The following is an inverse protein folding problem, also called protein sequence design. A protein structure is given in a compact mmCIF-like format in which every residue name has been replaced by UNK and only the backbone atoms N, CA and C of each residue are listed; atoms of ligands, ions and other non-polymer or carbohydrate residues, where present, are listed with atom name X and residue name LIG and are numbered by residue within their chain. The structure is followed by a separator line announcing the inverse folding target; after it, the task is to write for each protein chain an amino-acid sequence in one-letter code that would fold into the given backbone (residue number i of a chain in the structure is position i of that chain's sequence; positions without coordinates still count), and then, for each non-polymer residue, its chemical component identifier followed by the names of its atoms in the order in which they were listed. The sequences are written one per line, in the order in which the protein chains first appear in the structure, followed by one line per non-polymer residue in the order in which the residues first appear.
data_IF_244832532612
#
_entry.id   IF_244832532612
#
_cell.length_a   1.000
_cell.length_b   1.000
_cell.length_c   1.000
_cell.angle_alpha   90.00
_cell.angle_beta   90.00
_cell.angle_gamma   90.00
#
_symmetry.space_group_name_H-M   'P 1'
#
loop_
_entity.id
_entity.type
_entity.pdbx_description
1 polymer ?
#
# COMPACT_ATOMS: atom_id res chain seq x y z
N UNK A 1 16.76 2.57 -59.49
CA UNK A 1 16.67 2.99 -58.01
C UNK A 1 15.54 2.36 -57.35
N UNK A 2 16.21 1.55 -56.04
CA UNK A 2 15.13 0.90 -54.94
C UNK A 2 15.01 2.16 -53.85
N UNK A 3 13.63 2.32 -53.91
CA UNK A 3 13.16 2.91 -52.61
C UNK A 3 13.35 2.23 -51.13
N UNK A 4 13.97 2.38 -50.32
CA UNK A 4 14.27 1.84 -48.91
C UNK A 4 12.96 1.97 -48.19
N UNK A 5 12.12 1.84 -48.04
CA UNK A 5 11.21 2.59 -46.94
C UNK A 5 11.34 1.82 -45.29
N UNK A 6 11.66 3.20 -44.72
CA UNK A 6 12.46 3.05 -43.35
C UNK A 6 11.23 3.25 -42.64
N UNK A 7 10.47 1.75 -42.06
CA UNK A 7 9.50 1.62 -41.22
C UNK A 7 10.14 2.18 -39.80
N UNK A 8 9.93 3.45 -39.15
CA UNK A 8 10.12 3.43 -37.77
C UNK A 8 9.10 3.35 -36.92
N UNK A 9 9.12 2.10 -36.62
CA UNK A 9 7.97 1.65 -35.34
C UNK A 9 8.18 2.05 -34.17
N UNK A 10 7.41 3.37 -33.14
CA UNK A 10 7.29 3.78 -32.36
C UNK A 10 7.29 3.01 -31.66
N UNK A 11 8.12 2.57 -30.26
CA UNK A 11 7.29 1.86 -29.71
C UNK A 11 7.13 2.48 -28.18
N UNK A 12 5.80 2.74 -28.14
CA UNK A 12 4.69 3.13 -26.92
C UNK A 12 5.17 2.53 -26.10
N UNK A 13 5.90 2.72 -24.78
CA UNK A 13 6.67 2.38 -23.32
C UNK A 13 5.23 2.39 -22.64
N UNK A 14 4.17 1.64 -22.27
CA UNK A 14 3.21 1.54 -21.39
C UNK A 14 4.02 1.94 -20.03
N UNK A 15 4.64 3.00 -19.65
CA UNK A 15 4.69 2.79 -18.08
C UNK A 15 3.83 1.56 -17.52
N UNK A 16 4.40 1.00 -17.28
CA UNK A 16 3.29 -0.10 -16.62
C UNK A 16 3.65 -0.07 -14.74
N UNK A 17 3.27 1.39 -14.41
CA UNK A 17 3.31 1.45 -13.11
C UNK A 17 2.40 0.60 -12.07
N UNK A 18 3.35 -0.54 -11.05
CA UNK A 18 2.72 -1.03 -10.70
C UNK A 18 1.89 -0.70 -9.90
N UNK A 19 0.50 -1.17 -9.59
CA UNK A 19 -1.01 -0.46 -9.05
C UNK A 19 -0.65 -1.23 -7.56
N UNK A 20 -0.40 -0.10 -6.83
CA UNK A 20 -0.54 -0.15 -5.24
C UNK A 20 -1.99 -0.36 -4.79
N UNK A 21 -2.02 -1.01 -4.04
CA UNK A 21 -3.35 -1.04 -3.36
C UNK A 21 -3.36 -1.86 -2.23
N UNK A 22 -4.59 -1.45 -1.38
CA UNK A 22 -5.14 -1.69 0.24
C UNK A 22 -5.01 -3.32 -0.16
N UNK A 23 -4.49 -4.05 0.41
CA UNK A 23 -4.36 -5.72 0.77
C UNK A 23 -4.97 -5.44 2.13
N UNK A 24 -5.91 -6.55 2.06
CA UNK A 24 -6.75 -6.84 3.21
C UNK A 24 -6.03 -8.08 3.75
N UNK A 25 -6.13 -7.95 5.81
CA UNK A 25 -5.60 -8.78 6.46
C UNK A 25 -6.63 -10.25 6.37
N UNK A 26 -6.27 -11.04 5.88
CA UNK A 26 -7.23 -12.03 6.23
C UNK A 26 -6.56 -13.58 7.45
N UNK A 27 -5.50 -12.65 8.10
CA UNK A 27 -4.69 -13.05 8.75
C UNK A 27 -3.43 -13.81 8.50
N UNK A 28 -2.90 -13.16 7.37
CA UNK A 28 -1.67 -13.84 7.41
C UNK A 28 -0.50 -13.11 7.68
N UNK A 29 -1.12 -11.78 8.14
CA UNK A 29 -0.18 -11.19 9.47
C UNK A 29 -0.27 -11.17 10.59
N UNK A 30 0.48 -11.30 11.43
CA UNK A 30 -0.04 -11.10 13.21
C UNK A 30 -0.48 -10.17 13.99
N UNK A 31 -0.02 -8.76 12.90
CA UNK A 31 -0.51 -7.61 13.57
C UNK A 31 -1.90 -7.38 13.36
N UNK A 32 -2.10 -6.12 14.19
CA UNK A 32 -4.20 -6.27 14.33
C UNK A 32 -4.34 -5.04 13.20
N UNK A 33 -3.79 -4.92 12.02
CA UNK A 33 -4.21 -4.28 10.70
C UNK A 33 -5.02 -4.62 10.41
N UNK A 34 -6.01 -4.27 9.82
CA UNK A 34 -7.09 -4.68 8.88
C UNK A 34 -6.44 -4.57 7.20
N UNK A 35 -6.07 -3.49 7.00
CA UNK A 35 -5.68 -3.32 6.20
C UNK A 35 -4.13 -3.12 5.43
N UNK A 36 -3.46 -3.38 4.70
CA UNK A 36 -1.87 -2.89 4.70
C UNK A 36 -1.36 -2.11 3.09
N UNK A 37 -1.19 -0.81 3.19
CA UNK A 37 -0.66 0.09 1.98
C UNK A 37 0.77 -0.29 2.08
N UNK A 38 1.49 -1.04 0.80
CA UNK A 38 2.88 -0.59 0.44
C UNK A 38 3.49 -0.06 -0.35
N UNK A 39 4.35 0.93 -0.11
CA UNK A 39 5.11 1.75 -1.30
C UNK A 39 6.82 2.16 -1.22
N UNK A 40 7.29 0.96 -1.72
CA UNK A 40 8.58 0.56 -1.69
C UNK A 40 8.87 -0.47 -0.80
N UNK A 41 9.76 0.19 -0.18
CA UNK A 41 10.57 -0.20 1.38
C UNK A 41 9.24 -0.50 2.55
N UNK A 42 8.57 0.93 2.39
CA UNK A 42 7.57 1.21 3.35
C UNK A 42 6.06 0.47 3.47
N UNK A 43 5.59 0.70 4.84
CA UNK A 43 3.86 0.38 4.67
C UNK A 43 3.42 1.36 5.90
N UNK A 44 1.87 1.13 5.32
CA UNK A 44 0.97 1.57 6.19
C UNK A 44 -0.18 0.54 6.77
N UNK A 45 -0.11 0.99 7.67
CA UNK A 45 -0.84 -0.44 8.26
C UNK A 45 -2.16 0.47 9.03
N UNK A 46 -3.25 -0.10 8.78
CA UNK A 46 -4.54 0.74 8.56
C UNK A 46 -5.10 -0.07 10.11
N UNK A 47 -5.27 0.42 11.17
CA UNK A 47 -6.12 -0.97 12.31
C UNK A 47 -7.38 0.04 12.89
N UNK A 48 -7.96 -0.83 13.57
CA UNK A 48 -9.18 -0.37 14.29
C UNK A 48 -9.11 0.93 14.92
N UNK A 49 -7.82 1.58 15.58
CA UNK A 49 -7.81 3.08 16.23
C UNK A 49 -6.77 3.77 15.39
N UNK A 50 -5.84 3.49 14.73
CA UNK A 50 -5.22 4.26 14.20
C UNK A 50 -4.86 3.91 12.89
N UNK A 51 -4.14 4.68 11.90
CA UNK A 51 -3.00 4.61 10.73
C UNK A 51 -1.60 4.48 10.97
N UNK A 52 -0.84 3.56 10.85
CA UNK A 52 0.18 3.49 11.32
C UNK A 52 1.31 3.43 10.04
N UNK A 53 2.06 4.09 10.20
CA UNK A 53 3.55 4.09 9.09
C UNK A 53 4.53 4.05 9.74
N UNK A 54 5.20 2.84 8.81
CA UNK A 54 6.31 2.54 8.97
C UNK A 54 7.33 2.22 7.78
N UNK A 55 8.44 3.50 7.77
CA UNK A 55 9.49 4.06 6.67
C UNK A 55 10.93 3.45 7.14
N UNK A 56 11.19 3.21 6.61
CA UNK A 56 12.75 2.23 6.23
C UNK A 56 13.71 3.98 6.52
N UNK A 57 14.82 3.41 7.03
CA UNK A 57 15.57 4.76 7.34
C UNK A 57 16.04 4.82 6.06
N UNK A 58 16.79 5.88 5.42
CA UNK A 58 16.70 6.17 4.26
C UNK A 58 18.59 5.99 3.87
N UNK A 59 19.58 5.35 5.48
CA UNK A 59 20.92 5.02 4.80
C UNK A 59 20.60 3.49 4.82
N UNK A 60 19.47 2.77 4.93
CA UNK A 60 19.17 1.74 4.85
C UNK A 60 18.90 1.00 3.83
N UNK A 61 18.48 2.09 2.83
CA UNK A 61 18.14 2.29 1.47
C UNK A 61 19.36 2.09 0.65
N UNK A 62 19.73 0.66 0.17
CA UNK A 62 21.11 0.27 -0.60
C UNK A 62 21.07 0.94 -1.68
N UNK A 63 21.91 1.44 -2.03
CA UNK A 63 21.82 2.22 -3.45
C UNK A 63 22.66 1.64 -4.65
N UNK A 64 22.23 0.64 -5.22
CA UNK A 64 22.78 -0.25 -6.52
C UNK A 64 23.31 0.72 -7.16
N UNK A 65 23.69 1.62 -7.19
CA UNK A 65 24.80 2.42 -8.21
C UNK A 65 26.26 2.53 -7.93
N UNK A 66 26.53 1.92 -6.77
CA UNK A 66 28.11 2.12 -6.31
C UNK A 66 28.50 1.02 -6.51
N UNK A 67 29.92 0.62 -6.59
CA UNK A 67 30.79 -0.44 -6.82
C UNK A 67 31.49 -0.80 -5.59
N UNK A 68 31.08 0.09 -4.73
CA UNK A 68 32.02 -0.72 -3.37
C UNK A 68 31.60 -1.54 -2.63
N UNK A 69 32.07 -2.46 -2.07
CA UNK A 69 32.05 -3.49 -0.97
C UNK A 69 31.32 -2.83 0.63
N UNK A 70 29.89 -2.76 0.06
CA UNK A 70 29.19 -2.26 1.53
C UNK A 70 28.79 -3.41 2.15
N UNK A 71 29.27 -3.62 3.22
CA UNK A 71 29.00 -4.66 4.47
C UNK A 71 27.78 -4.15 4.78
N UNK A 72 26.84 -5.42 3.93
CA UNK A 72 25.34 -5.57 4.07
C UNK A 72 25.01 -5.62 5.88
N UNK A 73 24.68 -4.43 6.03
CA UNK A 73 23.64 -4.88 7.93
C UNK A 73 22.70 -5.63 7.52
N UNK A 74 22.76 -6.79 8.19
CA UNK A 74 21.72 -7.91 7.95
C UNK A 74 20.42 -7.28 8.86
N UNK A 75 20.36 -6.17 9.43
CA UNK A 75 19.33 -5.53 10.21
C UNK A 75 19.14 -4.11 9.56
N UNK A 76 17.49 -4.07 9.09
CA UNK A 76 16.75 -3.07 8.71
C UNK A 76 16.36 -2.10 9.84
N UNK A 77 16.13 -0.49 9.60
CA UNK A 77 15.60 0.28 10.76
C UNK A 77 14.71 0.74 10.38
N UNK A 78 13.24 1.04 10.94
CA UNK A 78 11.93 1.51 10.61
C UNK A 78 11.75 2.97 11.83
N UNK A 79 11.61 3.62 10.88
CA UNK A 79 11.04 4.67 11.77
C UNK A 79 9.61 4.29 12.17
N UNK A 80 8.86 3.94 13.39
CA UNK A 80 7.10 3.72 13.07
C UNK A 80 6.55 4.96 13.79
N UNK A 81 5.43 5.72 13.33
CA UNK A 81 4.28 6.59 13.68
C UNK A 81 3.01 6.60 13.88
N UNK A 82 2.07 6.51 14.60
CA UNK A 82 0.65 6.42 14.26
C UNK A 82 -0.20 7.72 14.21
N UNK A 83 -0.97 8.03 13.41
CA UNK A 83 -2.09 8.90 13.21
C UNK A 83 -3.56 8.16 14.20
N UNK A 84 -3.38 9.08 15.24
CA UNK A 84 -5.15 8.70 16.13
C UNK A 84 -6.06 10.05 15.37
N UNK A 85 -7.30 9.68 15.44
CA UNK A 85 -8.04 10.48 15.88
C UNK A 85 -8.60 11.05 16.90
N UNK A 86 -8.74 11.93 17.58
CA UNK A 86 -9.24 12.33 18.94
C UNK A 86 -10.62 12.30 18.97
N UNK A 87 -11.22 11.55 19.83
CA UNK A 87 -12.93 11.48 20.19
C UNK A 87 -13.85 10.97 18.60
N UNK A 88 -12.77 9.92 18.42
CA UNK A 88 -13.14 9.09 17.02
C UNK A 88 -14.13 7.80 17.80
N UNK A 89 -15.04 7.22 16.77
CA UNK A 89 -15.02 6.29 17.16
C UNK A 89 -14.14 5.16 16.33
N UNK A 90 -14.43 3.82 16.50
CA UNK A 90 -12.88 2.66 15.82
C UNK A 90 -13.76 2.64 14.54
N UNK A 91 -11.97 3.17 13.98
CA UNK A 91 -12.15 2.66 12.68
C UNK A 91 -12.44 1.52 11.85
N UNK A 92 -13.91 1.40 11.37
CA UNK A 92 -14.26 0.35 10.89
C UNK A 92 -14.34 0.12 8.92
N UNK A 93 -13.22 0.14 8.63
CA UNK A 93 -12.44 0.17 7.38
C UNK A 93 -13.38 -1.26 6.51
N UNK A 94 -13.55 -0.48 5.52
CA UNK A 94 -14.17 -1.66 4.63
C UNK A 94 -13.53 -1.46 3.52
N UNK A 95 -13.33 -2.50 2.07
CA UNK A 95 -12.69 -2.00 0.87
C UNK A 95 -13.64 -1.52 0.52
N UNK A 96 -13.48 -1.04 -1.00
CA UNK A 96 -13.72 -0.15 -1.60
C UNK A 96 -14.07 -1.25 -3.47
N UNK A 97 -13.21 -0.12 -4.26
CA UNK A 97 -13.63 -0.87 -5.57
C UNK A 97 -12.06 -2.32 -5.84
N UNK A 98 -12.74 -3.27 -6.03
CA UNK A 98 -11.24 -4.16 -5.58
C UNK A 98 -10.40 -4.09 -6.98
N UNK A 99 -9.21 -4.67 -6.84
CA UNK A 99 -8.62 -4.98 -8.61
C UNK A 99 -9.36 -6.41 -8.44
N UNK A 100 -9.19 -6.88 -10.00
CA UNK A 100 -9.33 -7.81 -10.74
C UNK A 100 -8.62 -9.41 -10.26
N UNK A 101 -7.00 -9.02 -9.77
CA UNK A 101 -6.19 -9.71 -9.42
C UNK A 101 -6.16 -9.90 -8.22
N UNK A 102 -5.92 -11.18 -7.46
CA UNK A 102 -5.96 -11.86 -6.26
C UNK A 102 -4.65 -12.14 -5.60
N UNK A 103 -4.01 -11.49 -4.47
CA UNK A 103 -2.80 -12.24 -3.94
C UNK A 103 -2.95 -13.42 -3.03
N UNK A 104 -1.76 -14.22 -3.23
CA UNK A 104 -1.41 -15.30 -2.61
C UNK A 104 -0.44 -15.19 -1.93
N UNK A 105 -0.47 -15.88 -0.07
CA UNK A 105 0.38 -15.45 1.02
C UNK A 105 0.98 -16.81 1.08
N UNK A 106 2.34 -17.33 1.27
CA UNK A 106 2.47 -18.71 1.49
C UNK A 106 3.93 -18.21 2.34
N UNK A 107 4.30 -17.08 3.59
CA UNK A 107 4.82 -17.15 4.16
C UNK A 107 5.00 -17.38 5.42
N UNK A 108 6.03 -17.99 6.01
CA UNK A 108 6.09 -18.65 7.56
C UNK A 108 5.18 -20.34 8.14
N UNK A 109 4.09 -20.25 9.03
CA UNK A 109 3.92 -21.38 9.12
C UNK A 109 2.41 -21.51 8.06
N UNK A 110 2.34 -22.36 7.94
CA UNK A 110 1.38 -22.83 6.91
C UNK A 110 -0.39 -22.63 7.42
N UNK A 111 -0.73 -22.34 8.45
CA UNK A 111 -1.63 -21.94 8.89
C UNK A 111 -2.41 -20.99 9.09
N UNK A 112 -0.90 -19.66 7.97
CA UNK A 112 -1.22 -18.48 8.10
C UNK A 112 -1.16 -18.49 6.35
N UNK A 113 -0.95 -18.96 5.49
CA UNK A 113 -1.42 -19.75 4.21
C UNK A 113 -2.70 -18.80 3.79
N UNK A 114 -2.66 -17.61 3.00
CA UNK A 114 -3.67 -17.18 2.62
C UNK A 114 -4.09 -17.14 1.39
N UNK A 115 -4.59 -17.72 0.36
CA UNK A 115 -5.19 -17.41 -1.13
C UNK A 115 -6.32 -16.29 -1.35
N UNK A 116 -6.36 -16.04 -2.55
CA UNK A 116 -7.60 -15.73 -2.99
C UNK A 116 -7.68 -14.00 -1.77
N UNK A 117 -6.97 -13.23 -1.71
CA UNK A 117 -6.65 -12.30 -0.92
C UNK A 117 -6.81 -10.52 -1.49
N UNK A 118 -8.07 -10.04 -1.27
CA UNK A 118 -8.16 -9.46 -2.35
C UNK A 118 -7.07 -7.80 -1.87
N UNK A 119 -6.93 -6.88 -2.44
CA UNK A 119 -6.38 -5.37 -2.90
C UNK A 119 -7.42 -4.38 -3.31
N UNK A 120 -7.51 -3.40 -3.24
CA UNK A 120 -8.57 -2.84 -3.33
C UNK A 120 -7.68 -1.13 -3.82
N UNK A 121 -8.38 -0.30 -4.62
CA UNK A 121 -8.21 0.89 -4.77
C UNK A 121 -8.05 2.02 -4.06
N UNK A 122 -8.99 2.00 -2.76
CA UNK A 122 -9.15 2.23 -2.16
C UNK A 122 -10.20 1.95 -0.80
N UNK A 123 -10.23 2.15 0.54
CA UNK A 123 -10.82 1.60 1.41
C UNK A 123 -11.43 3.02 2.32
N UNK A 124 -12.49 2.76 2.97
CA UNK A 124 -13.27 3.59 3.75
C UNK A 124 -13.69 2.96 5.40
N UNK A 125 -13.47 4.65 5.93
CA UNK A 125 -13.97 3.79 7.70
C UNK A 125 -14.96 4.67 7.65
N UNK A 126 -16.36 4.36 7.81
CA UNK A 126 -17.14 4.96 8.31
C UNK A 126 -18.04 5.20 9.34
N UNK A 127 -18.64 6.32 9.79
CA UNK A 127 -18.78 7.39 10.60
C UNK A 127 -17.30 7.55 12.07
N UNK A 128 -16.55 7.55 11.50
CA UNK A 128 -15.40 7.73 12.18
C UNK A 128 -15.65 9.05 12.83
N UNK A 129 -16.36 9.82 12.90
CA UNK A 129 -17.53 11.10 13.81
C UNK A 129 -18.75 10.82 12.85
N UNK A 130 -19.71 11.14 13.69
CA UNK A 130 -21.25 11.08 13.66
C UNK A 130 -21.14 11.84 11.99
N UNK A 131 -21.87 11.06 11.34
CA UNK A 131 -22.32 11.36 9.61
C UNK A 131 -20.85 11.90 9.02
N UNK A 132 -19.66 11.55 9.47
CA UNK A 132 -18.34 11.85 9.03
C UNK A 132 -17.37 10.26 8.88
N UNK A 133 -17.37 10.05 7.63
CA UNK A 133 -16.60 8.99 6.70
C UNK A 133 -15.28 9.48 6.52
N UNK A 134 -13.90 8.41 6.63
CA UNK A 134 -12.88 9.05 6.12
C UNK A 134 -12.70 7.92 5.08
N UNK A 135 -12.16 8.62 3.75
CA UNK A 135 -12.22 7.52 2.72
C UNK A 135 -10.27 7.78 2.69
N UNK A 136 -9.68 6.22 2.31
CA UNK A 136 -8.38 6.66 1.88
C UNK A 136 -8.08 5.95 0.89
N UNK A 137 -7.50 6.45 -0.14
CA UNK A 137 -6.77 5.80 -1.45
C UNK A 137 -5.82 5.71 -1.88
N UNK A 138 -5.34 5.26 -2.78
CA UNK A 138 -4.07 4.85 -3.77
C UNK A 138 -3.94 6.00 -4.99
N UNK A 139 -2.99 7.46 -4.55
CA UNK A 139 -3.33 8.51 -6.20
C UNK A 139 -1.64 8.09 -6.51
N UNK A 140 -1.37 9.01 -7.94
CA UNK A 140 0.51 8.95 -8.17
C UNK A 140 0.93 9.93 -6.82
N UNK A 141 2.24 9.46 -6.68
CA UNK A 141 2.85 9.73 -5.54
C UNK A 141 2.58 9.24 -4.58
N UNK A 142 1.57 8.13 -3.59
CA UNK A 142 1.52 8.01 -2.32
C UNK A 142 -0.23 7.73 -1.84
N UNK A 143 -0.44 7.60 -0.78
CA UNK A 143 -1.65 7.42 -0.27
C UNK A 143 -2.37 9.15 -0.05
N UNK A 144 -3.47 8.98 -0.30
CA UNK A 144 -4.13 10.14 0.07
C UNK A 144 -5.71 9.47 0.55
N UNK A 145 -6.36 10.98 1.25
CA UNK A 145 -7.55 10.66 2.14
C UNK A 145 -8.28 11.92 1.88
N UNK A 146 -9.50 11.79 2.14
CA UNK A 146 -10.43 12.78 2.52
C UNK A 146 -11.50 12.68 2.71
N UNK A 147 -11.98 13.56 3.89
CA UNK A 147 -13.21 13.44 4.96
C UNK A 147 -14.91 13.64 3.77
N UNK A 148 -15.60 12.66 4.28
CA UNK A 148 -16.54 12.68 3.29
C UNK A 148 -17.64 13.08 4.85
N UNK A 149 -18.74 14.44 4.61
CA UNK A 149 -19.23 15.08 5.32
C UNK A 149 -20.59 15.00 5.37
N UNK A 150 -21.76 13.88 5.36
CA UNK A 150 -23.35 14.07 5.06
C UNK A 150 -23.67 14.71 5.76
N UNK A 151 -24.63 15.24 4.58
CA UNK A 151 -25.87 16.33 5.52
C UNK A 151 -26.28 15.47 6.69
N UNK A 152 -26.56 16.58 7.54
CA UNK A 152 -27.47 16.24 8.88
C UNK A 152 -29.10 16.36 8.57
#
# INVERSE_FOLDING_TARGET
MRKILLFVSVLWTLGLSAQQGFVRNDGQWEDPSKFVYRFGANAIFLTGDSIVFSILDPKDQHNHSAPEKHHYSDTLHYANFSLKFAGSNKLNWKGGEAFDHKNHFYLGHRSRWRTSVPSFHGIIAQEVYPGIDLKVYSAAGGMKYDWIVHPG
#
